data_IF_968464908741
#
_entry.id   IF_968464908741
#
_cell.length_a   1.000
_cell.length_b   1.000
_cell.length_c   1.000
_cell.angle_alpha   90.00
_cell.angle_beta   90.00
_cell.angle_gamma   90.00
#
_symmetry.space_group_name_H-M   'P 1'
#
loop_
_entity.id
_entity.type
_entity.pdbx_description
1 polymer ?
#
# COMPACT_ATOMS: atom_id res chain seq x y z
N UNK A 1 5.43 -5.43 -11.16
CA UNK A 1 5.75 -5.41 -10.09
C UNK A 1 5.28 -4.52 -9.37
N UNK A 2 4.87 -4.31 -7.78
CA UNK A 2 4.74 -3.59 -6.95
C UNK A 2 5.06 -3.37 -5.47
N UNK A 3 5.37 -2.05 -5.17
CA UNK A 3 5.99 -1.65 -4.11
C UNK A 3 4.89 -1.62 -3.15
N UNK A 4 5.38 -2.13 -1.94
CA UNK A 4 4.17 -1.95 -0.88
C UNK A 4 3.66 -0.32 -0.34
N UNK A 5 2.22 -0.27 0.41
CA UNK A 5 1.98 0.70 0.79
C UNK A 5 2.88 1.14 1.66
N UNK A 6 2.61 2.84 2.59
CA UNK A 6 3.16 3.27 3.26
C UNK A 6 2.91 2.39 4.75
N UNK A 7 4.05 2.13 5.73
CA UNK A 7 3.97 1.81 7.05
C UNK A 7 4.28 2.79 8.19
N UNK A 8 3.93 2.39 9.23
CA UNK A 8 4.03 3.61 10.54
C UNK A 8 5.15 3.72 10.38
N UNK A 9 6.50 3.41 10.55
CA UNK A 9 7.88 3.53 10.55
C UNK A 9 8.37 3.96 9.06
N UNK A 10 7.73 4.19 7.97
CA UNK A 10 8.08 4.93 7.25
C UNK A 10 7.74 6.10 7.21
N UNK A 11 6.49 6.80 7.69
CA UNK A 11 5.95 7.98 8.22
C UNK A 11 6.92 8.90 9.33
N UNK A 12 7.01 7.63 10.58
CA UNK A 12 8.09 8.40 11.42
C UNK A 12 9.43 7.98 11.12
N UNK A 13 10.13 7.80 9.99
CA UNK A 13 11.20 8.11 9.66
C UNK A 13 12.32 6.76 10.57
N UNK A 14 11.73 5.83 11.16
CA UNK A 14 12.23 4.73 11.92
C UNK A 14 12.83 3.60 10.77
N UNK A 15 14.02 3.53 11.05
CA UNK A 15 14.06 2.09 10.29
C UNK A 15 13.92 0.61 10.57
N UNK A 16 13.54 -0.07 10.68
CA UNK A 16 13.00 -1.57 10.62
C UNK A 16 14.27 -2.37 10.33
N UNK A 17 14.20 -3.39 11.98
CA UNK A 17 15.33 -4.65 11.57
C UNK A 17 13.74 -5.71 12.66
N UNK A 18 13.47 -6.52 10.78
CA UNK A 18 12.79 -7.98 10.29
C UNK A 18 11.44 -7.91 10.96
N UNK A 19 11.14 -7.01 12.78
CA UNK A 19 9.45 -6.98 12.72
C UNK A 19 8.39 -6.58 11.75
N UNK A 20 7.38 -7.42 11.67
CA UNK A 20 6.71 -7.20 11.15
C UNK A 20 5.87 -5.41 11.01
N UNK A 21 5.68 -4.82 9.76
CA UNK A 21 5.36 -3.50 10.48
C UNK A 21 4.08 -3.20 9.64
N UNK A 22 3.01 -2.81 10.72
CA UNK A 22 1.41 -2.65 10.16
C UNK A 22 1.39 -1.61 9.50
N UNK A 23 0.58 -1.43 8.11
CA UNK A 23 0.62 -0.33 7.59
C UNK A 23 -0.33 0.97 8.25
N UNK A 24 -0.32 1.65 8.02
CA UNK A 24 -0.39 3.36 8.52
C UNK A 24 -1.81 3.52 7.68
N UNK A 25 -2.37 4.24 8.38
CA UNK A 25 -3.79 4.73 7.62
C UNK A 25 -3.69 5.43 6.42
N UNK A 26 -2.57 6.13 6.11
CA UNK A 26 -2.39 6.22 4.71
C UNK A 26 -1.94 5.01 3.56
N UNK A 27 -0.73 4.27 4.26
CA UNK A 27 -0.76 2.95 3.46
C UNK A 27 -2.28 1.96 3.33
N UNK A 28 -3.04 2.20 4.22
CA UNK A 28 -4.41 1.79 3.91
C UNK A 28 -5.08 2.41 2.56
N UNK A 29 -5.20 3.47 2.89
CA UNK A 29 -5.71 4.33 1.53
C UNK A 29 -5.14 4.22 -0.02
N UNK A 30 -3.97 3.83 0.42
CA UNK A 30 -3.15 4.08 -1.25
C UNK A 30 -2.91 2.53 -1.92
N UNK A 31 -3.38 1.18 -0.73
CA UNK A 31 -3.83 -0.11 -1.39
C UNK A 31 -5.09 0.08 -1.83
N UNK A 32 -5.94 0.64 -1.37
CA UNK A 32 -7.09 0.89 -1.96
C UNK A 32 -7.48 1.07 -2.84
N UNK A 33 -6.63 2.60 -2.89
CA UNK A 33 -6.92 3.69 -4.61
C UNK A 33 -6.00 2.49 -5.80
N UNK A 34 -4.87 1.95 -5.23
CA UNK A 34 -4.55 1.12 -5.92
C UNK A 34 -4.99 -0.06 -6.89
N UNK A 35 -6.11 -0.81 -5.53
CA UNK A 35 -6.89 -1.74 -5.90
C UNK A 35 -7.67 -1.33 -7.02
N UNK A 36 -8.87 0.25 -6.97
CA UNK A 36 -9.25 0.30 -7.42
C UNK A 36 -8.76 0.92 -8.95
N UNK A 37 -7.89 1.50 -8.76
CA UNK A 37 -7.18 1.67 -10.15
C UNK A 37 -7.22 0.44 -11.57
N UNK A 38 -6.45 -0.49 -10.72
CA UNK A 38 -6.12 -1.99 -10.95
C UNK A 38 -7.11 -3.00 -11.71
N UNK A 39 -8.70 -2.74 -11.07
CA UNK A 39 -9.94 -3.01 -11.49
C UNK A 39 -10.52 -1.95 -12.38
N UNK A 40 -10.80 -0.58 -12.24
CA UNK A 40 -11.03 -0.03 -12.87
C UNK A 40 -10.52 -0.06 -14.67
N UNK A 41 -9.14 -0.51 -14.51
CA UNK A 41 -8.76 -0.71 -15.80
C UNK A 41 -8.71 -2.53 -16.07
N UNK A 42 -9.23 -3.34 -15.61
CA UNK A 42 -9.74 -4.66 -15.68
C UNK A 42 -11.41 -4.66 -16.59
N UNK A 43 -11.66 -3.98 -15.87
CA UNK A 43 -13.33 -3.77 -16.12
C UNK A 43 -13.86 -3.59 -18.32
N UNK A 44 -13.01 -3.68 -19.01
CA UNK A 44 -12.58 -3.77 -20.36
C UNK A 44 -12.37 -4.81 -20.82
N UNK A 45 -12.69 -5.85 -20.41
CA UNK A 45 -12.73 -7.56 -20.86
C UNK A 45 -12.74 -8.37 -20.44
N UNK A 46 -14.41 -8.42 -20.43
CA UNK A 46 -15.45 -9.82 -19.85
C UNK A 46 -16.53 -9.85 -21.36
#
# INVERSE_FOLDING_TARGET
MIRHAASEANLNRKLFSRASITLSEQGHKQAQALYSKLNTHHGASL
#
